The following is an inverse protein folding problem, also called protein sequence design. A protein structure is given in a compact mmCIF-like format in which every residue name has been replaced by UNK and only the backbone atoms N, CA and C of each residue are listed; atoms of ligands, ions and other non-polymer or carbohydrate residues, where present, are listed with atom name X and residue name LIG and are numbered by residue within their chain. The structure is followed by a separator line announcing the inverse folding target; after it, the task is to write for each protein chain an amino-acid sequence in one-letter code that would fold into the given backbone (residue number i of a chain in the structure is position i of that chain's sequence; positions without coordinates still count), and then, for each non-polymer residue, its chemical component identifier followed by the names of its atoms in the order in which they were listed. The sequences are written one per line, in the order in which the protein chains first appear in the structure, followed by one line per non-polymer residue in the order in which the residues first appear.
data_IF_002612345881
#
_entry.id   IF_002612345881
#
_cell.length_a   1.000
_cell.length_b   1.000
_cell.length_c   1.000
_cell.angle_alpha   90.00
_cell.angle_beta   90.00
_cell.angle_gamma   90.00
#
_symmetry.space_group_name_H-M   'P 1'
#
loop_
_entity.id
_entity.type
_entity.pdbx_description
1 polymer ?
#
# COMPACT_ATOMS: atom_id res chain seq x y z
N UNK A 1 -9.83 -4.52 -3.70
CA UNK A 1 -11.03 -4.74 -3.01
C UNK A 1 -10.87 -6.00 -2.02
N UNK A 2 -10.33 -7.08 -2.32
CA UNK A 2 -10.07 -8.28 -1.40
C UNK A 2 -9.28 -7.66 -0.11
N UNK A 3 -7.73 -6.81 -0.14
CA UNK A 3 -7.62 -6.15 0.89
C UNK A 3 -8.74 -5.83 2.02
N UNK A 4 -9.60 -4.49 1.39
CA UNK A 4 -11.01 -3.88 1.96
C UNK A 4 -11.56 -4.60 2.86
N UNK A 5 -12.06 -6.21 2.15
CA UNK A 5 -12.88 -7.51 2.61
C UNK A 5 -12.25 -7.91 3.59
N UNK A 6 -10.45 -8.02 3.84
CA UNK A 6 -9.85 -8.35 4.46
C UNK A 6 -9.43 -7.54 5.95
N UNK A 7 -9.93 -6.53 5.82
CA UNK A 7 -9.50 -5.09 6.83
C UNK A 7 -8.41 -4.99 6.75
N UNK A 8 -7.21 -5.85 5.45
CA UNK A 8 -5.85 -5.18 5.65
C UNK A 8 -5.62 -3.34 4.81
N UNK A 9 -6.87 -2.77 4.82
CA UNK A 9 -6.56 -1.19 4.31
C UNK A 9 -6.66 0.02 5.44
N UNK A 10 -5.48 0.86 4.98
CA UNK A 10 -5.95 2.37 6.15
C UNK A 10 -7.09 2.79 6.40
N UNK A 11 -7.39 3.46 7.10
CA UNK A 11 -8.59 4.46 6.95
C UNK A 11 -8.33 5.65 5.96
N UNK A 12 -8.95 5.91 5.28
CA UNK A 12 -9.25 7.04 4.44
C UNK A 12 -9.84 8.22 4.92
N UNK A 13 -9.38 8.93 5.22
CA UNK A 13 -9.41 10.51 6.09
C UNK A 13 -9.55 11.63 5.27
N UNK A 14 -10.50 12.57 5.15
CA UNK A 14 -10.95 13.80 4.35
C UNK A 14 -10.69 13.77 3.04
N UNK A 15 -10.68 12.72 2.44
CA UNK A 15 -10.70 12.25 0.41
C UNK A 15 -12.28 12.03 0.68
N UNK A 16 -13.14 12.42 0.86
CA UNK A 16 -14.86 12.30 0.84
C UNK A 16 -14.95 12.74 -0.65
N UNK A 17 -14.94 13.91 -1.12
CA UNK A 17 -15.14 14.79 -1.69
C UNK A 17 -14.49 14.12 -2.95
N UNK A 18 -13.39 13.50 -3.23
CA UNK A 18 -12.79 13.61 -4.37
C UNK A 18 -13.13 11.98 -4.49
N UNK A 19 -13.73 11.21 -3.69
CA UNK A 19 -13.83 9.74 -3.74
C UNK A 19 -15.59 9.60 -4.38
N UNK A 20 -16.33 10.97 -3.94
CA UNK A 20 -17.74 11.19 -4.62
C UNK A 20 -17.32 11.15 -5.74
N UNK A 21 -16.36 12.21 -6.37
CA UNK A 21 -16.43 12.85 -7.25
C UNK A 21 -15.93 11.75 -8.30
N UNK A 22 -14.79 10.80 -7.89
CA UNK A 22 -14.43 9.33 -8.77
C UNK A 22 -15.56 8.45 -8.88
N UNK A 23 -16.95 8.39 -7.75
CA UNK A 23 -17.40 7.43 -7.87
C UNK A 23 -18.48 7.85 -9.22
N UNK A 24 -19.03 9.42 -9.01
CA UNK A 24 -19.35 10.19 -10.01
C UNK A 24 -18.93 10.21 -11.31
N UNK A 25 -17.82 9.91 -11.81
CA UNK A 25 -16.94 9.50 -13.06
C UNK A 25 -17.35 8.52 -13.64
N UNK A 26 -17.51 7.61 -12.56
CA UNK A 26 -17.27 6.07 -13.40
C UNK A 26 -18.46 5.68 -13.69
N UNK A 27 -19.81 6.45 -12.93
CA UNK A 27 -21.12 6.00 -13.43
C UNK A 27 -21.62 6.84 -14.73
N UNK A 28 -20.65 7.32 -15.43
CA UNK A 28 -20.60 8.17 -16.81
C UNK A 28 -20.95 7.37 -17.68
N UNK A 29 -21.70 7.72 -18.68
CA UNK A 29 -21.88 7.42 -20.21
C UNK A 29 -20.34 7.24 -20.91
N UNK A 30 -19.90 8.48 -20.67
CA UNK A 30 -18.72 9.03 -21.58
C UNK A 30 -17.52 9.42 -20.47
N UNK A 31 -16.47 9.21 -21.19
CA UNK A 31 -15.39 10.27 -20.11
C UNK A 31 -15.50 9.23 -18.52
N UNK A 32 -15.32 8.02 -18.33
CA UNK A 32 -15.92 7.34 -17.35
C UNK A 32 -14.73 6.60 -16.64
N UNK A 33 -13.42 6.88 -17.36
CA UNK A 33 -12.11 6.88 -16.76
C UNK A 33 -11.63 7.71 -15.93
N UNK A 34 -11.64 7.85 -14.44
CA UNK A 34 -11.07 8.71 -14.09
C UNK A 34 -9.61 8.67 -13.62
N UNK A 35 -8.91 9.64 -13.13
CA UNK A 35 -7.73 10.10 -13.63
C UNK A 35 -7.25 11.03 -12.52
N UNK A 36 -6.81 10.79 -11.41
CA UNK A 36 -6.23 11.32 -10.17
C UNK A 36 -5.22 11.90 -10.38
N UNK A 37 -5.08 13.43 -10.25
CA UNK A 37 -4.02 13.88 -11.09
C UNK A 37 -3.72 14.73 -9.61
N UNK A 38 -2.45 15.02 -9.55
CA UNK A 38 -1.60 15.72 -8.17
C UNK A 38 -0.07 15.20 -8.41
N UNK A 39 0.52 15.53 -7.16
CA UNK A 39 1.86 15.55 -6.73
C UNK A 39 2.35 14.28 -6.40
N UNK A 40 3.65 13.64 -5.83
CA UNK A 40 3.60 12.21 -5.31
C UNK A 40 3.22 12.52 -3.72
N UNK A 41 2.88 11.62 -2.97
CA UNK A 41 2.71 11.31 -1.61
C UNK A 41 1.80 12.83 -0.96
N UNK A 42 0.37 12.96 -1.96
CA UNK A 42 -0.53 14.02 -1.46
C UNK A 42 -2.22 12.70 -1.21
N UNK A 43 -1.74 11.20 -1.64
CA UNK A 43 -2.46 10.53 -1.39
C UNK A 43 -3.59 10.38 -2.30
N UNK A 44 -2.93 10.02 -3.75
CA UNK A 44 -3.79 9.64 -4.54
C UNK A 44 -4.13 8.01 -4.62
N UNK A 45 -3.35 7.36 -4.18
CA UNK A 45 -3.47 5.46 -4.13
C UNK A 45 -4.76 4.95 -2.73
N UNK A 46 -4.74 6.57 -1.69
CA UNK A 46 -5.60 6.20 -0.68
C UNK A 46 -7.11 6.36 -1.02
N UNK A 47 -7.39 7.58 -1.88
CA UNK A 47 -9.02 7.67 -2.73
C UNK A 47 -9.32 6.53 -3.79
N UNK A 48 -8.71 5.62 -3.86
CA UNK A 48 -8.62 4.14 -4.89
C UNK A 48 -8.67 3.79 -3.55
N UNK A 49 -8.17 3.11 -2.23
CA UNK A 49 -8.81 2.03 -1.47
C UNK A 49 -9.69 2.24 -0.63
N UNK A 50 -10.14 4.11 -0.54
CA UNK A 50 -11.34 4.29 0.00
C UNK A 50 -12.53 4.13 -0.57
N UNK A 51 -12.01 4.14 -2.36
CA UNK A 51 -13.51 3.95 -3.02
C UNK A 51 -13.55 1.81 -2.79
N UNK A 52 -12.50 1.51 -2.83
CA UNK A 52 -12.62 -0.33 -2.49
C UNK A 52 -13.22 -0.14 -0.75
N UNK A 53 -12.98 0.16 0.24
CA UNK A 53 -13.88 0.22 0.97
C UNK A 53 -15.16 0.39 1.25
N UNK A 54 -15.91 1.68 0.86
CA UNK A 54 -16.83 2.26 0.03
C UNK A 54 -18.12 1.01 -0.78
N UNK A 55 -16.78 0.21 -1.60
CA UNK A 55 -17.97 -0.92 -2.41
C UNK A 55 -18.00 -2.20 -1.43
N UNK A 56 -17.44 -2.25 -0.63
CA UNK A 56 -17.29 -3.29 0.30
C UNK A 56 -18.38 -2.94 1.43
N UNK A 57 -18.61 -1.73 1.98
CA UNK A 57 -19.29 -1.50 2.88
C UNK A 57 -21.18 -1.10 2.05
N UNK A 58 -20.79 -1.67 1.29
CA UNK A 58 -21.99 -0.95 0.17
C UNK A 58 -22.82 0.61 0.02
N UNK A 59 -21.59 1.31 0.37
CA UNK A 59 -21.59 2.51 0.64
C UNK A 59 -21.99 3.56 -0.87
N UNK A 60 -22.53 2.69 -2.02
CA UNK A 60 -22.16 3.41 -3.31
C UNK A 60 -23.19 2.98 -3.94
N UNK A 61 -23.24 3.77 -5.34
CA UNK A 61 -24.41 3.36 -6.07
C UNK A 61 -24.36 1.72 -6.99
N UNK A 62 -25.69 1.89 -7.24
CA UNK A 62 -25.74 0.22 -7.56
C UNK A 62 -24.62 0.27 -9.22
N UNK A 63 -24.40 1.16 -10.15
CA UNK A 63 -23.65 1.34 -11.15
C UNK A 63 -21.75 0.79 -10.80
N UNK A 64 -21.55 0.90 -9.49
CA UNK A 64 -20.32 0.85 -8.92
C UNK A 64 -20.33 -0.26 -7.56
N UNK A 65 -21.35 -0.97 -7.28
CA UNK A 65 -21.44 -2.02 -6.05
C UNK A 65 -20.86 -3.18 -6.16
N UNK A 66 -20.99 -3.63 -7.89
CA UNK A 66 -20.60 -4.83 -7.49
C UNK A 66 -19.12 -5.23 -8.59
N UNK A 67 -18.81 -3.86 -8.32
CA UNK A 67 -17.56 -3.73 -8.94
C UNK A 67 -16.33 -4.03 -8.27
N UNK A 68 -15.23 -4.91 -9.04
CA UNK A 68 -13.75 -4.98 -8.43
C UNK A 68 -12.59 -4.15 -8.71
N UNK A 69 -12.36 -3.12 -7.21
CA UNK A 69 -10.62 -2.42 -7.79
C UNK A 69 -9.82 -3.52 -7.91
N UNK A 70 -8.80 -3.52 -8.56
CA UNK A 70 -7.89 -4.43 -8.95
C UNK A 70 -6.72 -3.25 -9.75
N UNK A 71 -5.63 -3.23 -8.31
CA UNK A 71 -4.38 -2.89 -8.92
C UNK A 71 -3.31 -3.54 -10.06
N UNK A 72 -2.98 -2.96 -10.89
CA UNK A 72 -1.92 -3.31 -12.06
C UNK A 72 -0.75 -3.26 -11.30
N UNK A 73 -0.02 -3.89 -10.84
CA UNK A 73 1.30 -3.84 -10.66
C UNK A 73 2.58 -3.92 -11.85
N UNK A 74 2.59 -2.74 -12.56
CA UNK A 74 3.27 -2.67 -13.80
C UNK A 74 5.01 -2.50 -13.17
N UNK A 75 5.29 -3.17 -12.44
CA UNK A 75 6.78 -3.13 -12.20
C UNK A 75 6.91 -4.87 -11.73
N UNK A 76 6.25 -5.14 -11.13
CA UNK A 76 5.95 -6.83 -11.19
C UNK A 76 5.82 -7.06 -12.43
N UNK A 77 5.80 -6.94 -13.32
CA UNK A 77 5.30 -7.50 -14.36
C UNK A 77 6.17 -7.32 -15.76
N UNK A 78 7.25 -6.17 -15.23
CA UNK A 78 8.43 -6.21 -16.30
C UNK A 78 9.47 -6.54 -15.54
N UNK A 79 9.57 -6.58 -14.13
CA UNK A 79 11.01 -7.86 -13.26
C UNK A 79 10.54 -9.20 -13.83
N UNK A 80 9.93 -9.47 -14.10
CA UNK A 80 9.35 -11.05 -14.25
C UNK A 80 9.35 -11.37 -16.10
N UNK A 81 9.82 -10.55 -16.86
CA UNK A 81 9.97 -10.41 -18.50
C UNK A 81 11.32 -10.27 -18.72
N UNK A 82 11.59 -11.22 -19.61
CA UNK A 82 13.32 -11.28 -20.28
C UNK A 82 13.07 -10.64 -21.53
N UNK A 83 12.13 -10.38 -21.98
CA UNK A 83 11.47 -9.90 -23.62
C UNK A 83 10.64 -9.04 -23.51
N UNK A 84 10.44 -7.87 -24.14
CA UNK A 84 9.74 -6.84 -24.46
C UNK A 84 8.31 -7.71 -24.87
N UNK A 85 8.37 -8.39 -25.71
CA UNK A 85 7.52 -9.74 -26.51
C UNK A 85 6.64 -10.22 -25.30
N UNK A 86 7.03 -10.98 -23.83
CA UNK A 86 6.74 -11.57 -22.94
C UNK A 86 5.66 -10.35 -21.87
N UNK A 87 6.42 -9.07 -21.68
CA UNK A 87 5.44 -7.81 -21.11
C UNK A 87 4.33 -8.09 -21.80
N UNK A 88 4.21 -7.19 -23.18
CA UNK A 88 3.17 -7.27 -24.00
C UNK A 88 2.49 -8.34 -24.04
N UNK A 89 2.71 -9.24 -24.16
CA UNK A 89 1.70 -10.71 -23.84
C UNK A 89 0.80 -10.50 -22.78
N UNK A 90 1.75 -10.42 -21.55
CA UNK A 90 1.33 -10.28 -20.15
C UNK A 90 0.16 -9.20 -20.10
N UNK A 91 0.26 -8.26 -20.29
CA UNK A 91 -0.52 -6.81 -20.36
C UNK A 91 -1.32 -7.13 -21.83
N UNK A 92 -1.27 -7.65 -22.64
CA UNK A 92 -2.84 -8.21 -23.66
C UNK A 92 -3.90 -9.12 -22.79
N UNK A 93 -2.88 -10.40 -22.16
CA UNK A 93 -3.86 -11.21 -21.54
C UNK A 93 -4.60 -10.85 -20.24
N UNK A 94 -4.25 -9.72 -19.67
CA UNK A 94 -5.06 -8.74 -18.17
C UNK A 94 -5.92 -8.04 -19.18
N UNK A 95 -5.99 -7.36 -19.87
CA UNK A 95 -6.78 -6.53 -20.78
C UNK A 95 -8.07 -7.29 -21.28
N UNK A 96 -7.43 -8.44 -22.05
CA UNK A 96 -8.45 -9.55 -22.23
C UNK A 96 -9.70 -9.84 -20.96
N UNK A 97 -8.55 -10.24 -19.76
CA UNK A 97 -9.52 -10.59 -18.80
C UNK A 97 -10.68 -10.33 -18.48
N UNK A 98 -9.82 -8.57 -17.89
CA UNK A 98 -10.71 -7.35 -17.81
C UNK A 98 -11.71 -7.22 -18.36
N UNK A 99 -11.85 -7.36 -19.87
CA UNK A 99 -13.02 -7.10 -20.87
C UNK A 99 -14.16 -8.16 -20.99
N UNK A 100 -13.28 -9.50 -20.62
CA UNK A 100 -14.15 -10.44 -20.36
C UNK A 100 -15.07 -10.32 -18.99
N UNK A 101 -14.50 -9.95 -18.24
CA UNK A 101 -14.82 -9.39 -16.83
C UNK A 101 -15.55 -8.31 -16.62
N UNK A 102 -16.32 -6.80 -17.03
CA UNK A 102 -17.03 -5.95 -16.72
C UNK A 102 -17.16 -5.65 -15.44
N UNK A 103 -17.05 -6.78 -14.18
CA UNK A 103 -17.28 -6.26 -12.91
C UNK A 103 -16.15 -5.58 -12.36
N UNK A 104 -14.87 -5.54 -13.04
CA UNK A 104 -13.44 -5.07 -13.05
C UNK A 104 -12.98 -3.80 -13.39
N UNK A 105 -12.78 -2.85 -12.48
CA UNK A 105 -12.06 -1.64 -12.70
C UNK A 105 -10.62 -1.52 -12.55
N UNK A 106 -9.71 -1.45 -13.20
CA UNK A 106 -8.33 -1.58 -13.28
C UNK A 106 -7.94 -0.15 -12.80
N UNK A 107 -7.21 -0.34 -11.61
CA UNK A 107 -6.24 1.02 -11.35
C UNK A 107 -5.21 0.67 -11.70
N UNK A 108 -4.36 1.83 -12.23
CA UNK A 108 -3.00 1.86 -12.77
C UNK A 108 -2.36 3.11 -11.97
N UNK A 109 -1.84 2.80 -11.00
CA UNK A 109 -0.73 4.17 -10.46
C UNK A 109 0.38 4.39 -11.31
N UNK A 110 0.51 5.29 -11.58
CA UNK A 110 1.72 5.94 -12.43
C UNK A 110 1.55 5.97 -13.74
N UNK A 111 0.09 6.24 -14.22
CA UNK A 111 -0.25 5.76 -15.38
C UNK A 111 0.84 6.34 -16.85
N UNK A 112 1.64 7.42 -16.89
CA UNK A 112 2.31 7.74 -17.40
C UNK A 112 3.39 7.08 -17.91
N UNK A 113 3.76 5.97 -17.52
CA UNK A 113 4.79 5.00 -17.12
C UNK A 113 4.42 3.99 -18.75
N UNK A 114 3.15 3.51 -18.91
CA UNK A 114 2.45 2.98 -19.59
C UNK A 114 2.01 3.69 -20.91
N UNK A 115 1.57 5.15 -21.27
CA UNK A 115 1.58 5.57 -22.09
C UNK A 115 2.43 6.23 -22.60
N UNK A 116 3.55 6.83 -21.84
CA UNK A 116 4.46 7.50 -22.30
C UNK A 116 5.43 7.27 -22.96
N UNK A 117 5.82 5.82 -22.66
CA UNK A 117 7.08 5.26 -22.75
C UNK A 117 7.00 4.57 -24.12
N UNK A 118 6.63 5.34 -25.08
CA UNK A 118 6.99 5.26 -26.34
C UNK A 118 7.94 6.05 -27.06
N UNK A 119 8.90 7.30 -26.36
CA UNK A 119 9.57 7.71 -27.00
C UNK A 119 11.17 7.61 -27.13
N UNK A 120 11.16 6.52 -26.20
CA UNK A 120 12.76 5.87 -25.98
C UNK A 120 13.11 4.40 -26.28
N UNK A 121 14.34 4.50 -27.05
CA UNK A 121 14.48 3.29 -27.16
C UNK A 121 14.54 2.01 -25.97
N UNK A 122 13.83 1.26 -25.75
CA UNK A 122 13.55 0.48 -25.26
C UNK A 122 12.61 0.55 -24.35
N UNK A 123 11.64 1.78 -24.70
CA UNK A 123 10.39 1.63 -23.30
C UNK A 123 9.19 0.88 -23.48
N UNK A 124 8.89 0.53 -22.58
CA UNK A 124 7.72 -0.60 -22.69
C UNK A 124 6.44 0.13 -23.35
N UNK A 125 6.20 -0.14 -24.73
CA UNK A 125 5.01 0.68 -25.37
C UNK A 125 3.59 0.30 -25.27
N UNK A 126 2.71 0.12 -23.93
CA UNK A 126 1.80 -0.48 -23.38
C UNK A 126 0.29 -0.17 -24.19
N UNK A 127 0.66 1.79 -24.65
CA UNK A 127 -0.22 2.04 -25.22
C UNK A 127 -1.33 1.70 -26.26
N UNK A 128 -0.36 1.00 -26.92
CA UNK A 128 -0.83 0.47 -28.37
C UNK A 128 -1.59 -0.65 -28.02
N UNK A 129 -1.88 -1.13 -26.89
CA UNK A 129 -2.23 -2.10 -26.48
C UNK A 129 -3.73 -1.82 -25.36
N UNK A 130 -3.87 -0.88 -24.63
CA UNK A 130 -4.40 0.08 -24.26
C UNK A 130 -5.63 1.06 -24.92
N UNK A 131 -4.95 1.88 -25.42
CA UNK A 131 -5.71 3.12 -26.60
C UNK A 131 -6.93 2.86 -27.03
N UNK A 132 -6.62 0.95 -27.78
CA UNK A 132 -8.01 0.93 -28.51
C UNK A 132 -9.00 -0.16 -27.59
N UNK A 133 -9.00 -0.47 -26.67
CA UNK A 133 -9.78 -1.03 -25.24
C UNK A 133 -10.25 -0.08 -24.63
N UNK A 134 -9.50 1.18 -24.27
CA UNK A 134 -9.80 2.27 -23.73
C UNK A 134 -11.29 3.22 -24.57
N UNK A 135 -10.49 3.32 -26.14
CA UNK A 135 -11.62 4.07 -26.92
C UNK A 135 -12.32 3.06 -27.60
N UNK A 136 -12.67 2.24 -27.24
CA UNK A 136 -14.25 1.31 -27.24
C UNK A 136 -14.82 0.95 -26.46
N UNK A 137 -14.38 1.51 -25.49
CA UNK A 137 -15.18 1.60 -23.77
C UNK A 137 -15.04 0.12 -23.62
N UNK A 138 -14.64 -0.46 -23.90
CA UNK A 138 -14.33 -1.88 -23.59
C UNK A 138 -13.93 -2.19 -21.97
N UNK A 139 -13.19 -1.73 -21.36
CA UNK A 139 -12.18 -1.57 -19.97
C UNK A 139 -12.93 -0.15 -19.53
N UNK A 140 -13.32 -0.24 -18.41
CA UNK A 140 -13.09 0.94 -17.27
C UNK A 140 -11.58 0.86 -16.25
N UNK A 141 -10.93 1.93 -16.21
CA UNK A 141 -9.90 1.84 -15.85
C UNK A 141 -9.69 3.22 -15.05
N UNK A 142 -8.96 3.38 -13.34
CA UNK A 142 -8.73 4.33 -12.93
C UNK A 142 -7.11 4.79 -12.84
N UNK A 143 -7.16 6.16 -13.59
CA UNK A 143 -5.05 6.55 -13.56
C UNK A 143 -5.01 6.80 -12.43
N UNK A 144 -3.75 7.29 -12.08
CA UNK A 144 -2.75 8.07 -10.68
C UNK A 144 -1.78 8.85 -12.02
N UNK A 145 -1.53 9.71 -11.89
CA UNK A 145 -0.30 10.46 -12.55
C UNK A 145 -0.24 11.79 -11.19
N UNK A 146 0.91 12.59 -12.10
CA UNK A 146 1.24 14.31 -11.71
C UNK A 146 0.44 15.31 -12.57
N UNK A 147 0.19 16.04 -12.48
CA UNK A 147 -0.18 17.04 -13.83
C UNK A 147 0.51 17.08 -14.96
N UNK A 148 1.83 17.35 -14.49
CA UNK A 148 2.75 17.23 -15.63
C UNK A 148 2.66 16.34 -16.89
N UNK A 149 2.92 14.94 -15.88
CA UNK A 149 2.33 13.93 -16.75
C UNK A 149 1.15 13.98 -17.62
N UNK A 150 -0.07 14.11 -17.07
CA UNK A 150 -1.19 13.95 -17.45
C UNK A 150 -0.98 15.09 -18.46
N UNK A 151 -0.40 16.48 -18.51
CA UNK A 151 -0.74 17.45 -19.54
C UNK A 151 0.02 16.54 -20.84
N UNK A 152 1.27 15.75 -20.32
CA UNK A 152 2.31 15.91 -21.69
C UNK A 152 2.11 14.63 -22.33
N UNK A 153 1.28 13.57 -21.37
CA UNK A 153 1.05 12.17 -21.96
C UNK A 153 -0.67 11.74 -22.64
N UNK A 154 -1.31 12.55 -21.68
CA UNK A 154 -2.84 12.07 -21.75
C UNK A 154 -3.50 13.24 -22.38
N UNK A 155 -3.13 14.66 -22.14
CA UNK A 155 -4.47 15.80 -22.80
C UNK A 155 -3.94 16.04 -24.26
N UNK A 156 -2.78 15.58 -24.57
CA UNK A 156 -1.76 15.45 -26.11
C UNK A 156 -2.56 14.53 -26.69
N UNK A 157 -3.01 13.48 -26.28
CA UNK A 157 -3.70 12.15 -27.31
C UNK A 157 -5.54 12.51 -27.21
N UNK A 158 -5.88 13.07 -28.37
CA UNK A 158 -7.62 12.96 -28.28
C UNK A 158 -8.09 11.78 -28.68
N UNK A 159 -7.37 10.28 -28.54
CA UNK A 159 -8.27 9.41 -27.94
C UNK A 159 -8.43 8.92 -26.43
N UNK A 160 -7.06 9.54 -25.86
CA UNK A 160 -7.51 9.51 -24.45
C UNK A 160 -7.74 10.54 -23.53
N UNK A 161 -7.59 11.60 -24.27
CA UNK A 161 -8.27 13.27 -23.41
C UNK A 161 -9.69 12.60 -23.55
N UNK A 162 -10.21 12.32 -24.38
CA UNK A 162 -12.07 11.94 -24.80
C UNK A 162 -12.33 10.77 -23.67
N UNK A 163 -11.55 10.06 -23.42
CA UNK A 163 -12.17 9.17 -22.14
C UNK A 163 -11.60 9.20 -21.16
N UNK A 164 -10.48 9.79 -20.59
CA UNK A 164 -10.27 10.34 -19.21
C UNK A 164 -11.16 11.88 -18.47
N UNK A 165 -11.32 11.52 -17.36
CA UNK A 165 -11.57 12.97 -16.76
C UNK A 165 -10.56 13.16 -15.08
N UNK A 166 -9.75 14.24 -15.79
CA UNK A 166 -8.84 14.48 -14.38
C UNK A 166 -9.93 14.96 -12.94
N UNK A 167 -9.21 14.40 -12.21
CA UNK A 167 -9.71 14.82 -10.90
C UNK A 167 -8.17 15.26 -10.11
N UNK A 168 -8.45 16.27 -10.01
CA UNK A 168 -7.45 16.87 -9.01
C UNK A 168 -7.59 16.78 -7.71
N UNK A 169 -6.54 15.99 -6.98
CA UNK A 169 -5.92 15.72 -5.78
C UNK A 169 -4.75 16.61 -4.74
N UNK A 170 -5.60 17.99 -4.27
CA UNK A 170 -4.19 19.08 -4.11
C UNK A 170 -3.90 18.56 -2.79
N UNK A 171 -2.86 18.99 -2.34
CA UNK A 171 -2.23 18.74 -0.82
C UNK A 171 -2.96 19.23 0.07
N UNK A 172 -3.04 18.30 1.13
CA UNK A 172 -3.77 18.48 2.32
C UNK A 172 -3.37 20.24 3.13
N UNK A 173 -4.79 21.10 3.52
CA UNK A 173 -3.80 21.55 4.62
C UNK A 173 -3.34 21.25 5.88
N UNK A 174 -2.36 22.11 6.51
CA UNK A 174 -1.49 21.60 7.79
C UNK A 174 -3.06 20.54 9.00
N UNK A 175 -4.22 21.37 8.80
CA UNK A 175 -5.24 21.13 9.98
C UNK A 175 -5.50 19.69 9.03
N UNK A 176 -5.72 19.47 8.10
CA UNK A 176 -6.43 18.17 7.32
C UNK A 176 -5.50 17.37 7.41
N UNK A 177 -4.06 17.75 7.26
CA UNK A 177 -3.11 16.50 7.30
C UNK A 177 -2.88 15.99 8.63
N UNK A 178 -3.15 16.96 9.95
CA UNK A 178 -3.53 16.14 11.01
C UNK A 178 -4.60 15.67 11.49
N UNK A 179 -5.61 15.49 11.01
CA UNK A 179 -6.51 14.87 10.93
C UNK A 179 -6.56 13.78 10.59
N UNK A 180 -5.74 13.70 9.19
CA UNK A 180 -5.29 12.57 8.40
C UNK A 180 -4.51 11.49 9.56
N UNK A 181 -3.25 12.36 10.02
CA UNK A 181 -2.78 11.18 11.07
C UNK A 181 -3.51 11.07 12.09
N UNK A 182 -4.00 11.93 12.88
CA UNK A 182 -5.08 10.88 13.80
C UNK A 182 -5.70 9.82 13.32
N UNK A 183 -6.17 9.71 12.47
CA UNK A 183 -7.16 8.49 11.69
C UNK A 183 -6.02 7.58 11.01
N UNK A 184 -5.30 7.47 11.27
CA UNK A 184 -3.76 6.80 11.57
C UNK A 184 -3.11 6.25 12.15
N UNK A 185 -3.18 6.76 13.42
CA UNK A 185 -2.63 6.99 14.37
C UNK A 185 -2.58 5.67 15.17
N UNK A 186 -3.72 4.62 15.72
CA UNK A 186 -4.08 3.64 16.00
C UNK A 186 -3.27 2.61 15.04
N UNK A 187 -3.10 2.39 13.96
CA UNK A 187 -2.42 1.54 13.61
C UNK A 187 -0.92 1.55 13.57
N UNK A 188 -0.18 2.59 13.56
CA UNK A 188 0.97 3.37 13.71
C UNK A 188 1.29 2.60 15.19
N UNK A 189 0.74 3.33 16.10
CA UNK A 189 0.28 2.91 17.30
C UNK A 189 0.28 0.87 17.74
N UNK A 190 -0.27 0.56 17.04
CA UNK A 190 -0.27 -1.06 17.36
C UNK A 190 0.65 -1.80 16.32
N UNK A 191 1.32 -1.30 15.31
CA UNK A 191 2.36 -1.62 14.71
C UNK A 191 3.67 -1.64 15.46
N UNK A 192 4.01 -0.31 15.85
CA UNK A 192 5.28 -0.20 16.86
C UNK A 192 4.98 -0.44 18.19
N UNK A 193 4.27 -0.64 18.47
CA UNK A 193 3.80 -1.14 20.18
C UNK A 193 3.60 0.39 21.41
N UNK A 194 3.94 1.28 20.56
CA UNK A 194 3.81 3.03 21.23
C UNK A 194 3.01 3.73 21.32
N UNK A 195 2.65 4.50 21.91
CA UNK A 195 1.79 5.65 22.29
C UNK A 195 2.03 6.88 22.05
N UNK A 196 0.93 7.46 20.56
CA UNK A 196 1.85 8.86 20.22
C UNK A 196 0.85 9.57 20.20
N UNK A 197 1.40 10.83 20.77
CA UNK A 197 0.47 12.33 21.43
C UNK A 197 -0.03 13.10 20.34
N UNK A 198 -0.47 13.80 20.74
CA UNK A 198 -1.43 14.81 19.91
C UNK A 198 -0.14 15.88 19.37
N UNK A 199 0.07 16.43 20.44
CA UNK A 199 1.33 17.11 20.12
C UNK A 199 2.34 16.90 19.39
N UNK A 200 3.38 15.56 19.18
CA UNK A 200 3.76 14.62 18.59
C UNK A 200 2.86 14.78 16.66
N UNK A 201 1.75 14.53 16.68
CA UNK A 201 1.30 14.42 15.28
C UNK A 201 1.36 15.59 15.02
N UNK A 202 0.88 17.21 15.53
CA UNK A 202 0.68 18.36 15.42
C UNK A 202 2.25 18.86 15.04
N UNK A 203 3.32 18.40 15.96
CA UNK A 203 4.88 18.72 15.64
C UNK A 203 5.05 17.96 14.44
N UNK A 204 4.82 16.98 14.15
CA UNK A 204 5.71 16.23 12.38
C UNK A 204 4.67 16.64 11.60
N UNK A 205 3.62 17.56 11.13
CA UNK A 205 3.23 18.09 10.08
C UNK A 205 4.14 19.41 10.56
N UNK A 206 3.81 20.35 11.08
CA UNK A 206 4.58 21.59 11.50
C UNK A 206 6.15 21.44 10.93
N UNK A 207 6.71 20.56 11.58
CA UNK A 207 8.47 20.00 11.12
C UNK A 207 8.19 19.75 9.76
N UNK A 208 7.73 18.92 9.50
CA UNK A 208 7.74 18.73 7.63
C UNK A 208 7.45 19.96 6.82
N UNK A 209 6.65 20.65 6.90
CA UNK A 209 5.99 21.53 5.84
C UNK A 209 7.69 22.79 5.94
N UNK A 210 8.13 22.88 7.24
CA UNK A 210 9.15 23.61 7.64
C UNK A 210 10.44 23.31 7.30
N UNK A 211 10.65 21.66 6.71
CA UNK A 211 11.65 21.55 6.95
C UNK A 211 12.37 20.14 5.36
N UNK A 212 10.90 19.91 4.99
CA UNK A 212 10.96 18.95 3.98
C UNK A 212 10.18 19.50 3.02
N UNK A 213 11.03 20.31 2.33
CA UNK A 213 10.57 21.60 0.80
C UNK A 213 10.05 20.13 -0.46
N UNK A 214 10.72 19.08 -0.72
CA UNK A 214 10.88 17.89 -1.92
C UNK A 214 9.91 17.25 -1.80
N UNK A 215 8.96 17.48 -1.36
CA UNK A 215 7.56 16.28 -0.45
C UNK A 215 6.43 16.67 -0.15
N UNK A 216 4.99 16.11 -0.37
CA UNK A 216 3.94 16.83 0.10
C UNK A 216 3.41 16.15 1.42
N UNK A 217 2.65 17.10 1.75
CA UNK A 217 1.59 16.15 2.81
C UNK A 217 0.80 15.67 2.03
N UNK A 218 0.09 14.12 2.78
CA UNK A 218 0.58 14.13 4.19
C UNK A 218 1.63 13.03 4.64
N UNK A 219 2.20 12.67 3.46
CA UNK A 219 3.23 11.61 3.06
C UNK A 219 4.14 11.66 4.46
N UNK A 220 4.95 13.21 3.74
CA UNK A 220 6.43 14.03 4.88
C UNK A 220 6.02 13.60 6.17
N UNK A 221 5.03 13.84 6.88
CA UNK A 221 4.29 14.16 7.79
C UNK A 221 4.45 12.56 8.53
N UNK A 222 3.18 11.83 7.95
CA UNK A 222 3.81 10.20 7.99
C UNK A 222 4.76 9.27 8.18
N UNK A 223 6.01 9.94 7.34
CA UNK A 223 7.19 9.46 7.38
C UNK A 223 7.71 9.45 8.56
N UNK A 224 7.90 10.62 9.16
CA UNK A 224 8.40 11.15 10.83
C UNK A 224 7.97 10.70 11.52
N UNK A 225 6.36 10.50 11.56
CA UNK A 225 5.88 9.57 12.99
C UNK A 225 6.23 8.79 12.70
N UNK A 226 6.41 7.65 11.54
CA UNK A 226 7.01 6.37 11.55
C UNK A 226 8.22 5.93 11.93
N UNK A 227 9.28 7.03 11.75
CA UNK A 227 10.51 6.79 12.03
C UNK A 227 10.77 7.18 13.46
N UNK A 228 9.74 8.13 14.02
CA UNK A 228 9.73 8.51 15.27
C UNK A 228 9.11 7.52 16.20
N UNK A 229 8.58 6.69 15.96
CA UNK A 229 7.84 5.90 16.29
C UNK A 229 8.95 4.72 16.71
N UNK A 230 9.36 4.36 15.49
CA UNK A 230 10.48 3.22 15.38
C UNK A 230 11.39 3.44 16.17
N UNK A 231 12.16 4.69 16.55
CA UNK A 231 13.04 5.19 17.56
C UNK A 231 12.72 5.04 18.70
N UNK A 232 11.47 5.56 18.91
CA UNK A 232 11.33 5.37 20.67
C UNK A 232 11.03 3.73 20.61
N UNK A 233 10.28 2.85 20.02
CA UNK A 233 10.04 1.77 19.76
C UNK A 233 11.60 0.64 20.05
N UNK A 234 12.52 1.09 19.33
CA UNK A 234 14.05 0.73 19.46
C UNK A 234 14.69 1.30 21.21
N UNK A 235 14.67 2.50 21.32
CA UNK A 235 15.25 2.78 22.54
C UNK A 235 14.23 1.97 23.51
N UNK A 236 13.14 1.83 23.68
CA UNK A 236 12.60 1.09 24.99
C UNK A 236 12.98 -0.52 24.42
N UNK A 237 13.81 -1.12 23.49
CA UNK A 237 14.05 -2.43 23.81
C UNK A 237 15.09 -2.74 24.69
N UNK A 238 14.44 -3.51 25.67
CA UNK A 238 15.48 -4.58 26.67
C UNK A 238 15.49 -5.82 26.18
N UNK A 239 16.47 -6.28 25.38
CA UNK A 239 16.56 -7.82 25.39
C UNK A 239 16.35 -8.53 26.95
N UNK A 240 15.55 -8.97 27.39
CA UNK A 240 15.79 -10.28 28.34
C UNK A 240 16.73 -11.15 28.13
N UNK A 241 17.73 -11.11 29.35
CA UNK A 241 18.98 -11.79 29.32
C UNK A 241 18.33 -13.42 29.19
N UNK A 242 16.88 -13.54 29.76
CA UNK A 242 16.91 -14.95 29.82
C UNK A 242 16.09 -15.16 28.14
N UNK A 243 15.52 -14.42 27.59
CA UNK A 243 15.14 -14.63 26.44
C UNK A 243 16.31 -14.90 25.19
N UNK A 244 17.47 -13.66 25.43
CA UNK A 244 18.61 -13.79 24.81
C UNK A 244 19.31 -15.36 25.04
N UNK A 245 19.08 -16.18 26.63
CA UNK A 245 19.69 -17.72 26.80
C UNK A 245 19.01 -18.70 25.66
N UNK A 246 17.53 -18.59 25.94
CA UNK A 246 16.39 -19.50 25.34
C UNK A 246 16.72 -19.37 23.68
N UNK A 247 16.18 -18.05 22.89
CA UNK A 247 16.78 -17.90 21.99
C UNK A 247 18.42 -18.68 21.18
N UNK A 248 19.63 -18.67 22.08
CA UNK A 248 20.94 -19.47 21.40
C UNK A 248 20.44 -21.01 22.18
N UNK A 249 19.90 -21.35 23.05
CA UNK A 249 19.72 -22.48 23.18
C UNK A 249 18.63 -23.33 22.44
N UNK A 250 17.71 -22.66 21.10
CA UNK A 250 16.98 -23.02 20.49
C UNK A 250 17.88 -22.90 19.30
N UNK A 251 18.68 -22.02 19.49
CA UNK A 251 20.25 -22.56 17.68
C UNK A 251 20.77 -23.43 17.75
N UNK A 252 21.33 -24.00 19.03
CA UNK A 252 22.45 -24.89 19.57
C UNK A 252 20.94 -26.41 18.83
N UNK A 253 20.00 -26.11 20.00
CA UNK A 253 19.19 -27.45 19.58
C UNK A 253 19.44 -27.65 18.14
N UNK A 254 18.73 -26.21 17.20
CA UNK A 254 18.50 -26.38 15.90
C UNK A 254 19.69 -27.12 15.26
N UNK A 255 20.92 -26.73 15.37
CA UNK A 255 21.93 -27.55 15.09
C UNK A 255 22.18 -29.51 15.23
N UNK A 256 21.85 -29.28 16.77
CA UNK A 256 21.93 -31.38 16.82
C UNK A 256 20.73 -31.53 15.66
N UNK A 257 19.72 -31.36 15.84
CA UNK A 257 18.40 -31.41 15.26
C UNK A 257 18.65 -32.12 13.87
N UNK A 258 19.75 -31.27 13.09
CA UNK A 258 19.77 -31.35 11.72
C UNK A 258 21.19 -32.08 12.03
N UNK A 259 22.11 -32.46 12.77
CA UNK A 259 22.91 -33.56 12.77
C UNK A 259 22.88 -35.27 12.77
N UNK A 260 21.45 -34.55 13.65
CA UNK A 260 20.73 -36.11 13.95
C UNK A 260 19.99 -36.63 13.00
N UNK A 261 19.55 -35.32 11.98
CA UNK A 261 18.91 -36.22 10.61
C UNK A 261 19.69 -36.52 9.82
N UNK A 262 21.29 -35.36 9.70
CA UNK A 262 22.09 -36.14 8.49
C UNK A 262 23.03 -37.81 9.25
N UNK A 263 22.94 -38.05 10.40
CA UNK A 263 23.43 -39.36 11.06
C UNK A 263 22.14 -40.38 10.58
N UNK A 264 20.69 -39.96 10.11
CA UNK A 264 19.77 -41.00 10.41
C UNK A 264 19.12 -41.32 11.53
N UNK A 265 19.77 -40.19 12.77
CA UNK A 265 19.32 -40.60 14.12
C UNK A 265 17.95 -40.09 14.36
N UNK A 266 16.93 -41.03 13.75
CA UNK A 266 15.57 -40.87 14.56
C UNK A 266 15.33 -40.26 16.05
N UNK A 267 15.55 -40.84 16.85
CA UNK A 267 15.48 -40.96 17.99
C UNK A 267 15.79 -39.39 18.91
N UNK A 268 17.34 -38.83 18.70
CA UNK A 268 17.87 -38.15 18.66
C UNK A 268 17.08 -36.64 18.11
N UNK A 269 16.33 -36.95 16.55
CA UNK A 269 16.02 -35.73 16.51
C UNK A 269 14.82 -35.12 17.03
N UNK A 270 14.09 -36.43 17.28
CA UNK A 270 12.57 -36.47 17.90
C UNK A 270 12.60 -35.94 19.61
N UNK A 271 13.93 -35.77 19.84
CA UNK A 271 14.20 -35.86 21.29
C UNK A 271 14.80 -34.21 21.41
N UNK A 272 15.23 -33.92 20.13
CA UNK A 272 15.79 -32.62 20.06
C UNK A 272 14.59 -31.71 19.52
N UNK A 273 13.70 -32.07 18.77
CA UNK A 273 12.00 -31.62 18.70
C UNK A 273 11.74 -31.31 19.26
N UNK A 274 11.44 -32.22 21.10
CA UNK A 274 10.60 -32.10 21.83
C UNK A 274 11.38 -30.83 23.20
N UNK A 275 12.68 -31.18 23.23
CA UNK A 275 13.44 -29.70 23.57
C UNK A 275 12.67 -28.45 22.62
N UNK A 276 13.29 -28.66 21.71
CA UNK A 276 12.85 -26.67 20.92
C UNK A 276 11.90 -26.43 21.40
N UNK A 277 10.42 -27.36 21.15
CA UNK A 277 9.03 -27.09 21.42
C UNK A 277 8.62 -26.32 22.90
N UNK A 278 9.96 -27.13 23.82
CA UNK A 278 9.58 -26.52 25.20
C UNK A 278 9.79 -24.87 25.40
N UNK A 279 11.17 -25.28 24.60
CA UNK A 279 12.10 -23.85 24.90
C UNK A 279 11.46 -22.23 23.88
N UNK A 280 10.78 -22.96 22.65
CA UNK A 280 10.13 -22.03 22.05
C UNK A 280 8.58 -21.58 22.79
N UNK A 281 7.80 -22.69 23.15
CA UNK A 281 7.09 -22.20 24.42
C UNK A 281 6.91 -21.62 25.76
N UNK A 282 8.74 -21.46 26.02
CA UNK A 282 8.64 -20.54 27.59
C UNK A 282 9.16 -18.95 27.03
N UNK A 283 10.06 -19.02 25.33
CA UNK A 283 10.45 -17.98 25.10
C UNK A 283 9.30 -17.51 25.13
N UNK A 284 8.32 -17.80 24.18
CA UNK A 284 6.81 -17.38 23.67
C UNK A 284 5.97 -16.68 25.46
N UNK A 285 5.92 -17.52 26.11
CA UNK A 285 5.37 -16.33 27.76
C UNK A 285 6.38 -15.26 27.70
N UNK A 286 7.87 -15.30 27.81
CA UNK A 286 8.14 -14.23 27.82
C UNK A 286 7.66 -13.87 27.56
N UNK A 287 7.92 -13.30 25.89
CA UNK A 287 7.78 -12.42 25.14
C UNK A 287 6.08 -11.84 25.12
N UNK A 288 5.18 -12.62 25.66
CA UNK A 288 3.81 -12.55 25.93
C UNK A 288 3.91 -11.45 27.39
N UNK A 289 4.97 -11.64 28.02
CA UNK A 289 4.57 -11.26 29.34
C UNK A 289 5.27 -9.73 29.27
N UNK A 290 6.56 -9.76 28.50
CA UNK A 290 6.42 -8.59 28.05
C UNK A 290 6.19 -7.17 27.25
N UNK A 291 5.03 -8.30 26.45
CA UNK A 291 4.25 -7.57 25.56
C UNK A 291 2.97 -6.93 26.67
N UNK A 292 2.46 -8.02 27.33
CA UNK A 292 1.72 -7.26 28.75
C UNK A 292 2.13 -5.79 29.51
N UNK A 293 3.34 -5.79 29.45
CA UNK A 293 4.06 -4.83 30.41
C UNK A 293 4.13 -3.62 29.60
N UNK A 294 4.91 -3.94 28.38
CA UNK A 294 4.26 -2.49 27.21
C UNK A 294 3.15 -2.16 27.16
N UNK A 295 1.99 -2.91 27.49
CA UNK A 295 0.56 -2.58 26.92
C UNK A 295 0.64 -1.65 28.11
N UNK A 296 1.00 -2.21 29.71
CA UNK A 296 0.90 -1.18 30.55
C UNK A 296 1.14 0.08 30.76
N UNK A 297 2.43 0.42 29.99
CA UNK A 297 3.10 1.49 30.32
C UNK A 297 3.62 1.68 29.08
N UNK A 298 2.58 2.06 27.85
CA UNK A 298 3.43 1.97 26.57
C UNK A 298 4.70 3.56 26.44
N UNK A 299 5.45 3.02 25.36
CA UNK A 299 6.54 4.25 25.17
C UNK A 299 5.42 4.64 24.54
N UNK A 300 5.88 6.53 24.79
CA UNK A 300 5.26 7.64 24.10
C UNK A 300 6.08 8.30 23.38
N UNK A 301 5.43 8.64 22.10
CA UNK A 301 5.88 9.32 21.06
C UNK A 301 5.49 10.93 21.32
N UNK A 302 6.13 11.89 22.30
CA UNK A 302 6.49 13.13 22.19
C UNK A 302 6.64 14.43 21.03
N UNK A 303 6.73 15.37 21.10
CA UNK A 303 7.40 16.44 20.30
C UNK A 303 8.93 16.02 20.34
#
# INVERSE_FOLDING_TARGET
TAMAADGNLDPVVGRDKEIARLIQILSRRTKNNPCLVGEPGVGKTAIVEGLAQRIISSMVPESVKNKRVVVLDLSGMVAGSKYRGEFEERIRNVINEVRSNQGILLFIDELHTIIGAGGAEGALDASNILKPSLSRGEIQLIGATTLEEYRKYIEKDAALERRFQPIIVEEPTEEEAVEILKGLRPYYEKHHGVEILDEALEAAVKMSVRYINDRFLPDKAIDIIDEAASKVQLAGYRPSPKAEALEREIHDILKQKEQAVINADLEGAKAAQAKQNEAEAELEKIRRKAERKNRKNPLTVDE
#
